data_IF_266542795261
#
_entry.id   IF_266542795261
#
_cell.length_a   1.000
_cell.length_b   1.000
_cell.length_c   1.000
_cell.angle_alpha   90.00
_cell.angle_beta   90.00
_cell.angle_gamma   90.00
#
_symmetry.space_group_name_H-M   'P 1'
#
loop_
_entity.id
_entity.type
_entity.pdbx_description
1 polymer ?
#
# COMPACT_ATOMS: atom_id res chain seq x y z
N UNK A 1 -21.08 4.74 39.77
CA UNK A 1 -21.81 4.01 39.80
C UNK A 1 -22.68 4.47 38.23
N UNK A 2 -22.34 3.64 37.14
CA UNK A 2 -22.90 4.19 35.70
C UNK A 2 -23.74 4.16 35.29
N UNK A 3 -23.98 5.54 35.00
CA UNK A 3 -25.81 6.44 34.95
C UNK A 3 -26.17 5.04 33.85
N UNK A 4 -27.65 4.97 34.45
CA UNK A 4 -28.62 3.45 33.88
C UNK A 4 -28.64 3.75 32.19
N UNK A 5 -28.37 5.47 31.71
CA UNK A 5 -28.04 5.87 30.55
C UNK A 5 -27.34 5.25 29.59
N UNK A 6 -25.84 5.02 30.24
CA UNK A 6 -24.60 4.51 29.57
C UNK A 6 -24.95 3.31 29.25
N UNK A 7 -25.89 2.38 30.61
CA UNK A 7 -25.98 1.49 29.92
C UNK A 7 -27.46 0.54 29.08
N UNK A 8 -28.01 1.53 28.96
CA UNK A 8 -29.24 1.30 27.93
C UNK A 8 -28.14 2.03 26.63
N UNK A 9 -27.72 2.62 26.56
CA UNK A 9 -27.01 3.27 24.93
C UNK A 9 -25.78 2.54 24.53
N UNK A 10 -25.14 1.24 25.33
CA UNK A 10 -24.12 0.34 25.23
C UNK A 10 -24.87 -0.97 24.53
N UNK A 11 -26.25 -1.17 25.44
CA UNK A 11 -27.51 -2.47 24.52
C UNK A 11 -27.91 -1.94 23.70
N UNK A 12 -28.27 -0.69 23.58
CA UNK A 12 -28.49 -0.05 22.23
C UNK A 12 -27.53 -0.40 20.56
N UNK A 13 -26.43 0.61 21.27
CA UNK A 13 -25.33 0.06 20.24
C UNK A 13 -24.57 -1.23 19.77
N UNK A 14 -24.84 -1.97 20.84
CA UNK A 14 -24.59 -3.55 20.65
C UNK A 14 -25.44 -4.14 19.39
N UNK A 15 -27.30 -3.51 19.39
CA UNK A 15 -28.38 -4.03 19.36
C UNK A 15 -28.05 -4.09 17.74
N UNK A 16 -27.79 -2.50 17.29
CA UNK A 16 -27.43 -1.93 16.04
C UNK A 16 -26.12 -2.28 15.29
N UNK A 17 -25.63 -2.68 15.89
CA UNK A 17 -23.99 -3.51 15.39
C UNK A 17 -23.10 -2.28 14.28
N UNK A 18 -23.05 -1.40 15.89
CA UNK A 18 -22.54 -0.31 16.09
C UNK A 18 -21.18 -0.39 16.45
N UNK A 19 -20.35 -1.41 16.51
CA UNK A 19 -19.28 -1.42 17.28
C UNK A 19 -18.11 -0.52 17.63
N UNK A 20 -18.14 0.63 16.69
CA UNK A 20 -17.15 1.27 16.88
C UNK A 20 -17.93 2.42 18.07
N UNK A 21 -18.85 2.89 18.13
CA UNK A 21 -19.90 3.54 18.75
C UNK A 21 -19.94 2.37 20.27
N UNK A 22 -20.34 1.43 20.22
CA UNK A 22 -20.32 0.75 21.60
C UNK A 22 -18.89 0.92 22.15
N UNK A 23 -17.86 0.51 21.37
CA UNK A 23 -15.83 0.79 22.20
C UNK A 23 -16.03 1.94 22.93
N UNK A 24 -16.59 3.32 22.18
CA UNK A 24 -16.41 4.73 22.37
C UNK A 24 -17.03 4.72 24.31
N UNK A 25 -18.36 4.52 23.80
CA UNK A 25 -18.75 4.36 25.17
C UNK A 25 -18.45 3.61 26.33
N UNK A 26 -18.26 2.14 26.21
CA UNK A 26 -17.22 1.28 26.76
C UNK A 26 -16.12 1.67 27.96
N UNK A 27 -15.05 2.65 26.78
CA UNK A 27 -14.10 3.64 27.19
C UNK A 27 -14.52 4.90 28.24
N UNK A 28 -15.25 5.68 27.39
CA UNK A 28 -16.34 6.53 28.43
C UNK A 28 -16.93 6.15 30.04
N UNK A 29 -17.46 5.02 30.25
CA UNK A 29 -17.53 4.12 31.14
C UNK A 29 -16.75 3.68 31.96
N UNK A 30 -15.67 3.48 31.37
CA UNK A 30 -13.69 3.15 32.25
C UNK A 30 -13.58 4.50 32.04
N UNK A 31 -13.45 5.37 32.05
CA UNK A 31 -13.01 6.82 32.16
C UNK A 31 -13.79 6.97 33.47
N UNK A 32 -15.08 7.14 33.54
CA UNK A 32 -15.93 7.79 34.51
C UNK A 32 -15.49 6.56 35.65
N UNK A 33 -15.37 5.45 35.95
CA UNK A 33 -15.03 4.79 36.74
C UNK A 33 -13.65 4.78 37.43
N UNK A 34 -12.94 4.93 36.33
CA UNK A 34 -11.43 5.33 37.26
C UNK A 34 -11.77 6.70 37.88
N UNK A 35 -12.41 7.81 37.29
CA UNK A 35 -12.47 9.11 38.50
C UNK A 35 -12.96 9.05 39.51
N UNK A 36 -14.31 8.15 39.74
CA UNK A 36 -14.72 7.63 40.85
C UNK A 36 -13.59 6.55 41.76
N UNK A 37 -12.73 6.86 41.49
CA UNK A 37 -11.48 5.68 42.41
C UNK A 37 -11.68 4.00 42.34
N UNK A 38 -12.67 3.77 40.84
CA UNK A 38 -12.85 2.13 41.00
C UNK A 38 -11.56 2.02 39.99
N UNK A 39 -10.31 1.71 40.06
CA UNK A 39 -9.38 1.99 39.33
C UNK A 39 -9.08 0.39 38.34
N UNK A 40 -9.43 -0.53 39.45
CA UNK A 40 -9.33 -2.11 38.99
C UNK A 40 -10.53 -2.37 37.93
N UNK A 41 -11.46 -1.96 38.29
CA UNK A 41 -12.74 -2.14 37.45
C UNK A 41 -12.67 -1.32 36.33
N UNK A 42 -12.13 -0.11 36.29
CA UNK A 42 -11.95 0.53 34.75
C UNK A 42 -10.94 -0.15 34.10
N UNK A 43 -9.78 -0.97 34.49
CA UNK A 43 -8.50 -1.42 34.15
C UNK A 43 -9.39 -2.75 33.08
N UNK A 44 -9.73 -3.31 34.21
CA UNK A 44 -10.52 -4.80 33.62
C UNK A 44 -11.78 -4.25 31.96
N UNK A 45 -12.48 -3.14 32.13
CA UNK A 45 -12.76 -2.73 31.09
C UNK A 45 -12.48 -2.35 30.27
N UNK A 46 -11.20 -2.04 30.17
CA UNK A 46 -10.09 -1.58 29.34
C UNK A 46 -9.45 -2.95 28.65
N UNK A 47 -9.46 -3.52 29.18
CA UNK A 47 -8.19 -4.63 28.82
C UNK A 47 -9.74 -5.24 27.92
N UNK A 48 -11.04 -5.74 28.30
CA UNK A 48 -11.55 -6.55 27.68
C UNK A 48 -12.11 -5.67 26.13
N UNK A 49 -12.06 -4.25 26.05
CA UNK A 49 -12.36 -3.86 24.83
C UNK A 49 -11.13 -4.16 24.21
N UNK A 50 -9.78 -3.26 24.92
CA UNK A 50 -8.74 -4.20 23.56
C UNK A 50 -8.44 -5.18 22.77
N UNK A 51 -8.93 -6.50 23.64
CA UNK A 51 -8.75 -7.96 23.65
C UNK A 51 -10.15 -7.70 22.46
N UNK A 52 -10.90 -7.51 22.66
CA UNK A 52 -11.89 -7.93 21.62
C UNK A 52 -11.97 -6.95 20.29
N UNK A 53 -11.00 -5.67 20.53
CA UNK A 53 -11.16 -4.84 19.30
C UNK A 53 -9.57 -5.21 19.02
N UNK A 54 -8.72 -5.79 18.88
CA UNK A 54 -7.90 -6.44 18.50
C UNK A 54 -8.44 -7.74 17.74
N UNK A 55 -9.10 -8.56 18.83
CA UNK A 55 -9.68 -9.86 17.87
C UNK A 55 -10.20 -9.76 16.74
N UNK A 56 -11.51 -8.71 16.50
CA UNK A 56 -12.07 -8.26 15.33
C UNK A 56 -11.73 -7.31 14.53
N UNK A 57 -10.10 -7.51 14.42
CA UNK A 57 -9.85 -6.27 13.68
C UNK A 57 -9.65 -5.10 13.13
N UNK A 58 -10.39 -4.68 14.27
CA UNK A 58 -10.78 -2.64 14.23
C UNK A 58 -9.48 -2.24 14.56
N UNK A 59 -9.28 -1.71 13.73
CA UNK A 59 -8.13 -0.58 13.81
C UNK A 59 -7.52 -0.68 14.50
N UNK A 60 -6.17 -0.86 15.27
CA UNK A 60 -5.59 -1.05 16.23
C UNK A 60 -5.23 0.75 15.86
N UNK A 61 -5.77 1.54 16.68
CA UNK A 61 -4.74 2.94 16.83
C UNK A 61 -3.75 2.61 17.04
N UNK A 62 -2.84 1.89 16.05
CA UNK A 62 -1.16 1.92 16.43
C UNK A 62 -1.05 3.03 16.89
N UNK A 63 -0.35 3.76 18.41
CA UNK A 63 0.26 4.05 18.94
C UNK A 63 1.31 4.52 18.50
N UNK A 64 0.73 5.27 17.08
CA UNK A 64 2.40 5.98 15.91
C UNK A 64 2.68 6.83 17.08
N UNK A 65 4.01 6.92 17.91
CA UNK A 65 4.43 8.41 18.24
C UNK A 65 3.80 9.33 17.69
N UNK A 66 3.47 10.49 18.19
CA UNK A 66 2.31 11.56 17.65
C UNK A 66 3.25 12.19 16.56
N UNK A 67 4.50 12.05 16.36
CA UNK A 67 5.31 12.78 15.37
C UNK A 67 5.33 11.65 14.34
N UNK A 68 4.85 10.64 14.07
CA UNK A 68 4.78 10.14 12.53
C UNK A 68 3.03 9.74 12.28
N UNK A 69 1.83 10.09 12.97
CA UNK A 69 0.89 10.79 12.45
C UNK A 69 0.82 11.62 10.95
N UNK A 70 0.34 10.57 10.17
CA UNK A 70 0.01 11.01 8.38
C UNK A 70 0.97 11.16 7.66
N UNK A 71 2.25 9.97 8.40
CA UNK A 71 3.07 9.95 7.46
C UNK A 71 3.67 8.24 6.98
N UNK A 72 2.96 7.43 8.26
CA UNK A 72 2.57 5.93 7.46
C UNK A 72 0.92 5.95 7.58
N UNK A 73 0.78 5.12 6.43
CA UNK A 73 -0.89 5.04 5.90
C UNK A 73 -0.31 3.31 6.61
N UNK A 74 -1.61 3.07 6.86
CA UNK A 74 -2.32 1.21 7.51
C UNK A 74 -3.42 1.09 6.89
N UNK A 75 -3.31 -0.48 6.16
CA UNK A 75 -4.25 -0.93 5.35
C UNK A 75 -4.30 -2.23 5.53
N UNK A 76 -4.99 -3.50 5.71
CA UNK A 76 -5.53 -4.50 5.43
C UNK A 76 -6.17 -4.65 4.09
N UNK A 77 -5.31 -5.14 3.02
CA UNK A 77 -5.61 -5.46 1.66
C UNK A 77 -6.39 -6.96 1.27
N UNK A 78 -7.16 -6.68 0.69
CA UNK A 78 -8.11 -7.99 -0.04
C UNK A 78 -7.66 -7.84 -1.47
N UNK A 79 -6.18 -7.58 -2.16
CA UNK A 79 -6.05 -7.09 -3.05
C UNK A 79 -5.95 -8.85 -3.66
N UNK A 80 -6.14 -10.02 -4.63
CA UNK A 80 -5.78 -11.27 -4.85
C UNK A 80 -4.75 -10.83 -5.66
N UNK A 81 -3.62 -11.97 -6.11
CA UNK A 81 -2.73 -11.84 -6.71
C UNK A 81 -3.10 -11.72 -8.22
N UNK A 82 -4.05 -12.33 -8.69
CA UNK A 82 -5.09 -12.54 -9.97
C UNK A 82 -5.04 -11.00 -10.49
N UNK A 83 -5.54 -9.76 -9.60
CA UNK A 83 -5.48 -8.27 -10.04
C UNK A 83 -4.46 -7.76 -10.88
N UNK A 84 -3.14 -8.47 -10.65
CA UNK A 84 -1.83 -7.55 -11.46
C UNK A 84 -1.88 -8.32 -12.81
N UNK A 85 -2.13 -7.69 -13.52
CA UNK A 85 -1.68 -7.87 -14.84
C UNK A 85 -0.49 -7.99 -15.43
N UNK A 86 0.61 -9.05 -15.16
CA UNK A 86 1.95 -9.22 -15.03
C UNK A 86 2.31 -10.21 -16.32
N UNK A 87 3.63 -10.40 -17.04
CA UNK A 87 4.53 -11.90 -17.46
C UNK A 87 4.60 -12.62 -16.68
N UNK A 88 3.92 -13.80 -17.03
CA UNK A 88 4.72 -15.36 -16.28
C UNK A 88 5.18 -15.24 -15.69
N UNK A 89 6.95 -14.95 -16.29
CA UNK A 89 8.60 -14.68 -15.28
C UNK A 89 7.79 -14.00 -14.44
N UNK A 90 7.03 -12.72 -14.53
CA UNK A 90 6.81 -11.79 -13.33
C UNK A 90 6.28 -12.58 -12.30
N UNK A 91 5.06 -13.30 -12.35
CA UNK A 91 4.33 -13.91 -11.51
C UNK A 91 4.76 -14.78 -10.55
N UNK A 92 6.07 -15.67 -11.51
CA UNK A 92 6.60 -16.57 -10.84
C UNK A 92 7.65 -15.70 -9.84
N UNK A 93 8.21 -14.75 -9.91
CA UNK A 93 9.22 -14.27 -8.88
C UNK A 93 8.28 -13.66 -7.40
N UNK A 94 7.23 -12.84 -7.73
CA UNK A 94 6.54 -12.83 -7.00
C UNK A 94 5.58 -13.96 -6.11
N UNK A 95 5.77 -15.10 -7.04
CA UNK A 95 5.04 -16.33 -5.91
C UNK A 95 6.08 -17.01 -4.99
N UNK A 96 7.55 -16.35 -5.76
CA UNK A 96 8.65 -17.13 -4.83
C UNK A 96 9.17 -16.58 -3.53
N UNK A 97 8.95 -15.40 -3.85
CA UNK A 97 9.16 -13.95 -2.66
C UNK A 97 7.69 -14.35 -1.47
N UNK A 98 6.82 -14.91 -1.93
CA UNK A 98 5.37 -15.15 -0.89
C UNK A 98 5.83 -16.69 -0.60
N UNK A 99 6.50 -17.40 -1.25
CA UNK A 99 6.89 -18.95 -0.93
C UNK A 99 8.12 -18.66 0.49
N UNK A 100 8.89 -17.67 -0.21
CA UNK A 100 10.11 -18.28 0.81
C UNK A 100 9.50 -17.57 2.12
N UNK A 101 8.85 -15.93 2.27
CA UNK A 101 8.59 -15.57 3.30
C UNK A 101 7.34 -16.72 4.08
N UNK A 102 6.38 -17.39 3.24
CA UNK A 102 5.60 -18.09 4.33
C UNK A 102 6.62 -19.49 4.71
N UNK A 103 7.37 -19.55 4.18
CA UNK A 103 9.12 -20.64 4.49
C UNK A 103 10.42 -20.38 5.47
N UNK A 104 9.53 -19.26 6.04
CA UNK A 104 11.32 -18.19 6.78
C UNK A 104 11.81 -19.11 7.32
N UNK A 105 11.15 -19.43 8.12
CA UNK A 105 11.63 -20.63 9.53
C UNK A 105 12.46 -21.83 9.02
N UNK A 106 11.76 -21.94 8.11
CA UNK A 106 12.87 -23.62 7.42
C UNK A 106 13.88 -22.95 6.90
N UNK A 107 14.07 -22.18 6.19
CA UNK A 107 15.63 -21.19 5.54
C UNK A 107 16.56 -20.99 6.66
N UNK A 108 15.93 -20.40 8.00
CA UNK A 108 16.42 -20.17 8.73
C UNK A 108 17.64 -20.99 9.73
N UNK A 109 16.51 -22.02 9.90
CA UNK A 109 17.26 -23.31 10.26
C UNK A 109 18.53 -24.52 9.44
N UNK A 110 18.63 -23.77 8.46
CA UNK A 110 19.68 -24.06 6.71
C UNK A 110 20.76 -22.81 7.20
N UNK A 111 20.70 -21.57 7.97
CA UNK A 111 21.51 -20.44 7.87
C UNK A 111 21.30 -19.86 6.55
N UNK A 112 19.67 -20.07 6.17
CA UNK A 112 19.26 -19.34 4.90
C UNK A 112 18.21 -17.92 5.20
N UNK A 113 18.63 -16.45 4.56
CA UNK A 113 17.75 -15.63 4.63
C UNK A 113 16.80 -15.79 3.56
N UNK A 114 15.18 -15.51 3.69
CA UNK A 114 14.21 -15.61 2.73
C UNK A 114 14.21 -13.96 1.90
N UNK A 115 13.92 -13.81 0.61
CA UNK A 115 14.18 -12.26 0.37
C UNK A 115 12.98 -11.06 0.88
N UNK A 116 13.35 -10.66 1.81
CA UNK A 116 12.79 -9.34 2.51
C UNK A 116 12.77 -8.03 1.96
N UNK A 117 13.82 -7.30 1.26
CA UNK A 117 13.96 -6.38 0.90
C UNK A 117 13.63 -6.08 -0.80
N UNK A 118 12.23 -5.65 -1.68
CA UNK A 118 12.54 -5.60 -2.55
C UNK A 118 12.18 -4.39 -3.23
N UNK A 119 12.74 -4.45 -5.16
CA UNK A 119 12.72 -3.27 -5.13
C UNK A 119 12.05 -3.09 -6.94
N UNK A 120 10.53 -2.44 -6.17
CA UNK A 120 9.66 -1.75 -7.86
C UNK A 120 10.23 -0.89 -8.42
N UNK A 121 10.54 -0.82 -9.83
CA UNK A 121 11.13 -0.05 -10.32
C UNK A 121 10.47 0.37 -11.85
N UNK A 122 10.14 1.19 -12.50
CA UNK A 122 9.46 1.46 -13.67
C UNK A 122 8.72 2.47 -14.04
N UNK A 123 8.13 2.72 -15.47
CA UNK A 123 7.20 3.79 -15.39
C UNK A 123 5.88 4.21 -13.92
N UNK A 124 5.16 4.96 -14.45
CA UNK A 124 4.15 5.73 -13.18
C UNK A 124 3.29 4.73 -13.93
N UNK A 125 1.95 4.52 -12.64
CA UNK A 125 1.04 3.97 -13.36
C UNK A 125 0.62 2.17 -13.96
N UNK A 126 2.10 1.76 -13.59
CA UNK A 126 2.41 0.40 -14.15
C UNK A 126 2.22 -0.91 -13.19
N UNK A 127 1.72 -0.27 -11.88
CA UNK A 127 0.83 -1.55 -11.00
C UNK A 127 2.15 -1.58 -10.06
N UNK A 128 3.04 -0.87 -9.60
CA UNK A 128 4.16 -1.17 -8.43
C UNK A 128 3.23 -1.19 -7.09
N UNK A 129 2.56 0.06 -6.55
CA UNK A 129 1.58 0.36 -5.42
C UNK A 129 0.67 -0.91 -5.31
N UNK A 130 0.15 -1.07 -6.36
CA UNK A 130 -0.71 -2.39 -6.48
C UNK A 130 0.19 -3.95 -6.01
N UNK A 131 0.89 -3.95 -6.57
CA UNK A 131 1.70 -5.11 -5.96
C UNK A 131 2.19 -5.32 -4.80
N UNK A 132 2.49 -4.30 -3.69
CA UNK A 132 3.19 -4.23 -2.42
C UNK A 132 1.41 -4.89 -1.70
N UNK A 133 0.18 -3.83 -2.28
CA UNK A 133 -1.08 -4.26 -1.58
C UNK A 133 -1.48 -5.66 -1.93
N UNK A 134 -0.97 -6.75 -3.38
CA UNK A 134 -0.77 -8.17 -3.36
C UNK A 134 0.08 -8.87 -2.26
N UNK A 135 0.87 -8.56 -2.52
CA UNK A 135 1.99 -9.31 -1.04
C UNK A 135 1.85 -8.96 -0.15
N UNK A 136 1.36 -8.10 1.05
CA UNK A 136 0.33 -7.94 1.80
C UNK A 136 -1.12 -8.93 1.93
N UNK A 137 -1.57 -8.81 1.02
CA UNK A 137 -2.90 -10.00 1.10
C UNK A 137 -2.56 -10.86 1.22
N UNK A 138 -1.82 -11.58 0.23
CA UNK A 138 -0.99 -13.01 0.11
C UNK A 138 -0.24 -13.41 1.68
N UNK A 139 0.44 -12.59 2.13
CA UNK A 139 0.84 -12.99 3.27
C UNK A 139 0.55 -12.55 4.61
N UNK A 140 -0.93 -12.19 4.34
CA UNK A 140 -1.92 -11.52 5.22
C UNK A 140 -1.47 -10.91 6.62
N UNK A 141 -0.27 -9.69 5.76
CA UNK A 141 0.37 -9.00 6.68
C UNK A 141 -0.44 -7.85 6.48
N UNK A 142 -0.56 -6.52 7.52
CA UNK A 142 -1.31 -5.15 7.21
C UNK A 142 0.09 -4.85 6.30
N UNK A 143 -0.86 -3.69 5.39
CA UNK A 143 0.48 -2.99 4.48
C UNK A 143 -0.03 -1.64 5.27
N UNK A 144 1.24 -0.90 5.12
CA UNK A 144 2.73 -0.04 6.26
C UNK A 144 2.75 0.89 4.62
N UNK A 145 1.97 2.11 3.96
CA UNK A 145 2.36 2.37 3.14
C UNK A 145 3.39 4.48 4.10
N UNK A 146 4.75 4.24 3.53
CA UNK A 146 5.25 5.58 4.12
C UNK A 146 5.65 6.20 3.05
N UNK A 147 5.16 7.63 3.42
CA UNK A 147 5.33 8.62 2.32
C UNK A 147 6.72 8.98 2.51
N UNK A 148 7.93 8.66 1.77
CA UNK A 148 9.13 9.15 1.87
C UNK A 148 9.47 10.79 1.62
N UNK A 149 8.53 11.16 1.09
CA UNK A 149 8.70 13.24 0.66
C UNK A 149 8.31 13.66 2.27
N UNK A 150 7.43 13.26 2.72
CA UNK A 150 7.23 14.07 4.44
C UNK A 150 8.35 13.30 5.29
N UNK A 151 8.76 12.36 5.06
CA UNK A 151 9.79 12.47 6.31
C UNK A 151 11.33 13.57 5.64
N UNK A 152 11.20 13.71 4.99
CA UNK A 152 12.26 14.86 4.28
C UNK A 152 12.17 16.00 4.88
N UNK A 153 12.67 16.71 6.06
CA UNK A 153 12.76 17.79 6.82
C UNK A 153 14.11 18.44 6.22
N UNK A 154 14.12 19.97 6.49
CA UNK A 154 15.20 20.77 6.06
C UNK A 154 16.80 20.60 7.52
N UNK A 155 15.72 19.59 8.35
CA UNK A 155 16.58 19.12 9.24
C UNK A 155 17.14 18.00 9.13
N UNK A 156 18.61 17.46 9.02
CA UNK A 156 18.63 15.96 8.77
C UNK A 156 18.99 15.19 9.58
N UNK A 157 19.30 15.86 11.04
CA UNK A 157 18.97 14.90 12.54
C UNK A 157 17.55 14.84 12.72
N UNK A 158 16.54 15.72 12.08
CA UNK A 158 15.21 15.26 12.53
C UNK A 158 14.46 14.04 11.39
N UNK A 159 15.23 14.28 10.57
CA UNK A 159 14.85 13.14 9.50
C UNK A 159 15.81 12.08 9.89
N UNK A 160 16.68 11.98 10.05
CA UNK A 160 17.47 10.70 10.96
C UNK A 160 16.54 9.68 11.81
N UNK A 161 16.49 10.97 12.83
CA UNK A 161 15.60 10.49 13.91
C UNK A 161 14.32 9.65 13.86
N UNK A 162 13.07 10.65 13.04
CA UNK A 162 11.96 9.57 11.78
C UNK A 162 12.18 8.44 11.49
N UNK A 163 13.47 8.56 10.59
CA UNK A 163 13.43 6.88 10.23
C UNK A 163 13.65 6.02 11.18
N UNK A 164 14.42 6.15 12.52
CA UNK A 164 14.48 5.13 13.16
C UNK A 164 13.55 4.94 13.96
N UNK A 165 12.88 5.54 14.41
CA UNK A 165 11.66 5.54 14.69
C UNK A 165 10.52 4.63 13.85
N UNK A 166 10.67 4.68 12.52
CA UNK A 166 10.22 3.58 11.47
C UNK A 166 10.73 2.25 11.33
N UNK A 167 11.85 2.31 11.87
CA UNK A 167 12.61 1.16 11.79
C UNK A 167 12.73 0.22 13.04
N UNK A 168 12.43 0.79 14.02
CA UNK A 168 12.36 0.56 15.35
C UNK A 168 10.45 0.02 15.35
N UNK A 169 9.53 0.81 14.48
CA UNK A 169 8.17 0.07 13.97
C UNK A 169 8.65 -1.19 13.45
N UNK A 170 9.41 -0.81 12.37
CA UNK A 170 9.46 -2.55 11.38
C UNK A 170 9.92 -3.49 11.70
N UNK A 171 10.81 -3.38 13.40
CA UNK A 171 11.37 -4.38 13.59
C UNK A 171 9.99 -5.13 14.94
N UNK A 172 8.98 -4.04 15.31
CA UNK A 172 8.08 -4.45 16.46
C UNK A 172 7.25 -5.12 15.83
N UNK A 173 6.28 -4.57 14.47
CA UNK A 173 4.95 -4.76 14.10
C UNK A 173 5.55 -5.56 12.66
N UNK A 174 5.35 -7.20 12.86
CA UNK A 174 5.74 -7.70 11.58
C UNK A 174 4.78 -7.53 10.37
N UNK A 175 4.89 -6.85 9.06
CA UNK A 175 4.27 -6.21 7.83
C UNK A 175 4.91 -6.36 6.73
N UNK A 176 4.01 -5.71 5.91
CA UNK A 176 4.98 -4.82 4.60
C UNK A 176 4.16 -3.63 4.37
N UNK A 177 6.09 -3.07 4.55
CA UNK A 177 6.36 -1.85 4.18
C UNK A 177 6.61 -1.35 2.75
N UNK A 178 5.76 -0.14 2.40
CA UNK A 178 5.94 0.20 1.32
C UNK A 178 6.40 1.87 1.44
N UNK A 179 8.21 2.10 0.98
CA UNK A 179 8.33 3.18 0.73
C UNK A 179 8.21 3.52 -0.32
N UNK A 180 7.34 4.30 -0.95
CA UNK A 180 6.81 5.13 -2.32
C UNK A 180 7.40 5.94 -2.63
N UNK A 181 7.39 6.48 -3.66
CA UNK A 181 7.99 7.75 -4.21
C UNK A 181 9.57 7.43 -3.69
N UNK A 182 10.19 6.47 -3.89
CA UNK A 182 12.02 6.24 -3.59
C UNK A 182 12.62 7.44 -3.85
N UNK A 183 12.01 7.79 -5.58
CA UNK A 183 13.29 8.40 -6.28
C UNK A 183 12.97 9.66 -5.32
N UNK A 184 12.08 10.44 -4.97
CA UNK A 184 11.75 11.68 -4.39
C UNK A 184 13.15 12.26 -3.62
N UNK A 185 13.86 11.42 -2.81
CA UNK A 185 15.12 11.51 -2.28
C UNK A 185 16.14 11.08 -3.07
N UNK A 186 15.90 10.97 -4.09
CA UNK A 186 17.17 10.72 -5.15
C UNK A 186 17.44 12.19 -6.32
N UNK A 187 15.97 12.31 -6.65
CA UNK A 187 16.25 14.01 -7.33
C UNK A 187 16.52 14.94 -7.02
N UNK A 188 17.58 15.22 -8.15
CA UNK A 188 18.19 16.81 -8.48
C UNK A 188 16.95 17.53 -8.12
N UNK A 189 16.67 18.65 -6.83
CA UNK A 189 16.41 19.75 -6.57
C UNK A 189 17.44 20.89 -6.68
N UNK A 190 17.39 21.08 -8.37
CA UNK A 190 18.17 21.95 -8.66
C UNK A 190 19.01 23.87 -7.83
N UNK A 191 19.33 23.29 -6.99
CA UNK A 191 20.36 23.84 -6.03
C UNK A 191 21.22 22.86 -5.05
N UNK A 192 22.69 23.35 -5.72
CA UNK A 192 24.27 22.44 -5.54
C UNK A 192 23.90 22.04 -3.83
N UNK A 193 23.28 22.76 -2.69
CA UNK A 193 23.38 22.65 -1.38
C UNK A 193 22.27 21.45 -1.43
N UNK A 194 21.30 21.29 -1.52
CA UNK A 194 20.03 20.48 -1.43
C UNK A 194 20.16 18.62 -1.46
N UNK A 195 21.23 19.02 -3.18
CA UNK A 195 21.32 17.80 -3.29
C UNK A 195 22.32 16.74 -2.49
N UNK A 196 23.22 17.10 -1.97
CA UNK A 196 24.12 16.61 -0.79
C UNK A 196 23.32 15.86 0.46
N UNK A 197 22.70 16.81 0.87
CA UNK A 197 21.63 16.40 2.12
C UNK A 197 20.93 15.70 1.39
N UNK A 198 19.74 15.28 0.41
CA UNK A 198 19.29 14.21 0.47
C UNK A 198 19.72 12.93 -0.39
N UNK A 199 21.01 12.99 -0.72
CA UNK A 199 22.12 11.61 -1.21
C UNK A 199 22.13 11.24 0.15
N UNK A 200 22.55 12.22 1.26
CA UNK A 200 23.17 11.46 2.86
C UNK A 200 21.70 10.85 3.52
N UNK A 201 20.28 11.43 3.41
CA UNK A 201 19.23 11.03 3.72
C UNK A 201 19.01 9.29 2.99
N UNK A 202 19.08 9.47 1.71
CA UNK A 202 19.23 8.05 1.10
C UNK A 202 19.99 6.54 1.70
N UNK A 203 21.11 7.37 1.69
CA UNK A 203 22.31 6.63 2.14
C UNK A 203 21.65 5.94 3.92
N UNK A 204 21.24 6.90 4.61
CA UNK A 204 20.79 6.73 5.74
C UNK A 204 19.88 5.44 5.92
N UNK A 205 18.60 6.00 4.87
CA UNK A 205 17.35 4.76 4.77
C UNK A 205 18.41 3.61 4.72
N UNK A 206 19.08 3.32 3.31
CA UNK A 206 19.37 2.27 2.82
C UNK A 206 20.47 1.18 3.68
N UNK A 207 21.25 2.43 4.84
CA UNK A 207 22.00 1.34 5.95
C UNK A 207 21.16 0.70 7.11
N UNK A 208 19.45 1.91 7.13
CA UNK A 208 18.40 0.85 7.48
C UNK A 208 17.85 -0.39 7.49
N UNK A 209 17.95 -0.07 5.94
CA UNK A 209 17.50 -1.34 5.34
C UNK A 209 18.07 -2.82 5.54
N UNK A 210 19.91 -2.12 5.05
CA UNK A 210 20.79 -3.17 5.13
C UNK A 210 20.50 -4.30 6.28
N UNK A 211 21.00 -3.14 7.65
CA UNK A 211 20.66 -3.54 9.02
C UNK A 211 19.59 -4.27 9.32
N UNK A 212 18.73 -3.87 8.71
CA UNK A 212 17.53 -4.52 9.22
C UNK A 212 17.53 -6.29 9.29
N UNK A 213 17.10 -6.58 10.34
CA UNK A 213 16.93 -8.40 10.74
C UNK A 213 15.52 -8.42 10.51
N UNK A 214 14.20 -8.02 10.79
CA UNK A 214 12.99 -8.28 10.85
C UNK A 214 12.35 -9.08 9.94
N UNK A 215 11.06 -9.80 10.89
CA UNK A 215 10.50 -10.45 9.64
C UNK A 215 9.28 -9.78 8.93
N UNK A 216 9.78 -8.36 8.73
CA UNK A 216 8.83 -7.72 7.61
C UNK A 216 9.56 -7.74 6.25
N UNK A 217 8.01 -7.75 5.73
CA UNK A 217 8.64 -7.43 4.43
C UNK A 217 8.57 -5.77 3.91
N UNK A 218 10.22 -5.50 3.13
CA UNK A 218 10.70 -4.15 3.07
C UNK A 218 10.54 -3.50 1.61
N UNK A 219 9.49 -2.80 0.86
CA UNK A 219 9.51 -2.66 -0.45
C UNK A 219 9.62 -0.80 -0.49
N UNK A 220 10.53 -0.86 -1.68
CA UNK A 220 11.10 0.00 -2.38
C UNK A 220 10.03 0.59 -3.99
N UNK A 221 9.46 1.66 -3.67
CA UNK A 221 9.36 1.67 -5.35
C UNK A 221 9.47 2.72 -6.18
N UNK A 222 9.92 3.01 -7.07
CA UNK A 222 10.21 3.90 -7.89
C UNK A 222 10.05 4.68 -9.10
N UNK A 223 9.54 5.56 -9.53
CA UNK A 223 8.84 5.95 -10.89
C UNK A 223 10.21 6.31 -11.77
N UNK A 224 11.73 6.62 -11.17
CA UNK A 224 12.38 6.87 -11.98
C UNK A 224 14.11 6.01 -11.82
N UNK A 225 14.31 4.87 -12.14
CA UNK A 225 15.39 3.84 -11.52
C UNK A 225 16.53 4.86 -12.41
N UNK A 226 16.38 5.82 -13.14
CA UNK A 226 17.95 6.48 -13.38
C UNK A 226 18.19 7.56 -12.65
N UNK A 227 17.89 8.13 -11.55
CA UNK A 227 17.80 8.69 -10.15
C UNK A 227 18.52 8.33 -9.18
N UNK A 228 18.49 6.81 -9.58
CA UNK A 228 18.90 6.01 -7.90
C UNK A 228 20.43 5.86 -8.48
N UNK A 229 21.28 5.54 -7.71
CA UNK A 229 22.78 4.88 -8.30
C UNK A 229 22.37 3.54 -7.88
N UNK A 230 23.64 2.74 -8.99
CA UNK A 230 23.50 1.53 -9.49
C UNK A 230 23.88 0.35 -8.58
N UNK A 231 24.28 1.63 -7.32
CA UNK A 231 24.81 0.82 -6.03
C UNK A 231 23.60 0.36 -4.97
N UNK A 232 22.12 0.35 -5.14
CA UNK A 232 21.34 0.45 -4.04
C UNK A 232 20.81 -0.86 -4.52
N UNK A 233 20.53 -1.26 -5.95
CA UNK A 233 20.28 -2.15 -6.19
C UNK A 233 20.86 -2.62 -5.85
N UNK A 234 22.08 -3.15 -5.37
CA UNK A 234 22.56 -4.43 -4.88
C UNK A 234 21.90 -4.37 -3.29
N UNK A 235 21.86 -3.39 -3.09
CA UNK A 235 21.15 -3.65 -1.33
C UNK A 235 19.87 -4.65 -1.18
N UNK A 236 19.27 -4.49 -1.96
CA UNK A 236 17.68 -5.31 -2.65
C UNK A 236 17.83 -6.80 -2.64
N UNK A 237 17.07 -7.90 -2.31
CA UNK A 237 17.54 -9.15 -2.58
C UNK A 237 16.16 -9.67 -3.77
N UNK A 238 15.50 -8.58 -4.51
CA UNK A 238 15.33 -8.90 -5.78
C UNK A 238 14.35 -7.51 -6.42
N UNK A 239 15.08 -7.26 -7.28
CA UNK A 239 14.22 -5.75 -8.31
C UNK A 239 13.56 -6.29 -9.41
N UNK A 240 12.46 -5.48 -8.55
CA UNK A 240 11.20 -6.47 -10.47
C UNK A 240 11.36 -4.94 -11.26
N UNK A 241 11.34 -4.99 -12.23
CA UNK A 241 11.29 -3.93 -13.61
C UNK A 241 9.95 -4.27 -13.84
N UNK A 242 9.04 -3.08 -14.01
CA UNK A 242 8.26 -3.02 -14.65
C UNK A 242 8.62 -2.17 -16.16
N UNK A 243 7.46 -2.61 -17.11
CA UNK A 243 7.56 -1.92 -18.19
C UNK A 243 5.84 -1.67 -18.60
N UNK A 244 5.86 -1.00 -19.52
CA UNK A 244 4.72 -0.61 -20.38
C UNK A 244 3.99 -1.48 -20.74
N UNK A 245 2.51 -2.13 -20.89
CA UNK A 245 1.73 -3.60 -21.13
C UNK A 245 2.04 -3.70 -22.65
N UNK A 246 2.49 -4.73 -23.03
CA UNK A 246 2.30 -5.37 -24.03
C UNK A 246 1.02 -5.52 -24.22
N UNK A 247 0.37 -5.75 -25.82
CA UNK A 247 -0.98 -5.60 -26.36
C UNK A 247 -1.35 -7.23 -25.91
N UNK A 248 -1.06 -8.15 -25.43
CA UNK A 248 -1.68 -8.95 -24.53
C UNK A 248 -2.09 -9.10 -23.39
N UNK A 249 -1.02 -7.94 -22.68
CA UNK A 249 -1.20 -7.49 -20.95
C UNK A 249 -2.29 -6.30 -21.15
N UNK A 250 -2.53 -5.43 -22.37
CA UNK A 250 -3.53 -4.39 -22.19
C UNK A 250 -4.51 -5.04 -22.68
N UNK A 251 -5.02 -6.42 -23.63
CA UNK A 251 -6.27 -7.23 -23.79
C UNK A 251 -6.59 -8.00 -22.09
N UNK A 252 -6.09 -8.13 -21.41
CA UNK A 252 -6.49 -9.04 -20.73
C UNK A 252 -6.70 -7.93 -19.25
N UNK A 253 -6.12 -7.02 -19.53
CA UNK A 253 -6.25 -5.56 -18.47
C UNK A 253 -7.95 -5.49 -18.93
N UNK A 254 -8.04 -4.87 -20.01
CA UNK A 254 -9.42 -4.15 -20.82
C UNK A 254 -10.24 -5.15 -20.10
N UNK A 255 -10.48 -6.39 -20.44
CA UNK A 255 -10.98 -7.42 -20.13
C UNK A 255 -11.24 -8.19 -18.59
N UNK A 256 -10.36 -7.68 -18.08
CA UNK A 256 -10.08 -8.23 -16.12
C UNK A 256 -11.24 -6.65 -15.83
N UNK A 257 -11.37 -5.44 -16.33
CA UNK A 257 -11.88 -4.79 -15.98
C UNK A 257 -13.07 -4.11 -16.90
N UNK A 258 -13.45 -4.29 -17.73
CA UNK A 258 -14.89 -4.42 -17.82
C UNK A 258 -15.60 -5.71 -17.74
N UNK A 259 -15.34 -6.93 -17.22
CA UNK A 259 -15.69 -7.85 -16.84
C UNK A 259 -16.95 -8.11 -17.53
N UNK A 260 -18.54 -7.69 -16.49
CA UNK A 260 -19.89 -7.75 -16.75
C UNK A 260 -20.04 -6.80 -17.37
N UNK A 261 -19.61 -6.10 -17.70
CA UNK A 261 -19.87 -5.11 -18.74
C UNK A 261 -19.23 -5.10 -20.45
N UNK A 262 -18.45 -6.11 -19.92
CA UNK A 262 -18.04 -6.35 -21.49
C UNK A 262 -19.24 -6.97 -22.75
N UNK A 263 -18.77 -6.10 -23.78
CA UNK A 263 -19.55 -6.34 -25.04
C UNK A 263 -19.25 -6.95 -26.15
N UNK A 264 -19.44 -6.61 -27.38
CA UNK A 264 -19.08 -6.94 -28.79
C UNK A 264 -17.96 -5.88 -28.71
N UNK A 265 -16.20 -6.46 -28.82
CA UNK A 265 -15.38 -5.48 -29.05
C UNK A 265 -14.21 -5.68 -29.84
N UNK A 266 -14.24 -4.39 -30.84
CA UNK A 266 -13.28 -5.06 -32.17
C UNK A 266 -11.35 -4.48 -31.81
N UNK A 267 -11.25 -5.78 -30.96
CA UNK A 267 -10.10 -5.87 -30.85
C UNK A 267 -8.81 -4.86 -31.39
N UNK A 268 -8.70 -5.13 -32.80
CA UNK A 268 -7.53 -4.39 -33.35
C UNK A 268 -7.61 -3.69 -33.42
N UNK A 269 -8.65 -2.19 -33.01
CA UNK A 269 -8.85 -1.14 -32.91
C UNK A 269 -8.54 -0.47 -31.53
N UNK A 270 -8.86 -1.02 -30.88
CA UNK A 270 -9.10 -0.77 -29.42
C UNK A 270 -7.44 -0.89 -28.35
N UNK A 271 -6.43 -2.26 -29.10
CA UNK A 271 -5.23 -2.30 -29.02
C UNK A 271 -4.44 -1.47 -30.13
N UNK A 272 -5.09 -0.91 -30.82
CA UNK A 272 -4.15 0.54 -31.86
C UNK A 272 -4.28 1.43 -30.47
N UNK A 273 -5.34 2.12 -29.96
CA UNK A 273 -5.90 3.40 -29.51
C UNK A 273 -4.86 3.12 -27.97
N UNK A 274 -5.27 2.09 -27.64
CA UNK A 274 -4.25 2.07 -26.39
C UNK A 274 -2.90 1.67 -26.24
N UNK A 275 -2.04 2.04 -27.40
CA UNK A 275 -0.96 1.61 -27.43
C UNK A 275 0.07 2.89 -26.83
N UNK A 276 1.15 2.53 -26.01
CA UNK A 276 1.98 3.60 -25.08
C UNK A 276 1.32 4.08 -24.13
N UNK A 277 -0.32 3.24 -24.02
CA UNK A 277 -0.74 3.85 -22.55
C UNK A 277 -0.03 3.18 -21.41
N UNK A 278 -0.56 3.77 -19.75
CA UNK A 278 -0.30 3.00 -18.95
C UNK A 278 -1.12 1.94 -18.22
N UNK A 279 -1.18 1.05 -17.11
CA UNK A 279 -1.96 0.39 -17.03
C UNK A 279 -3.12 1.46 -16.12
N UNK A 280 -2.81 2.10 -15.28
CA UNK A 280 -3.14 3.29 -14.95
C UNK A 280 -4.56 3.62 -16.10
N UNK A 281 -3.48 4.21 -16.83
CA UNK A 281 -4.68 4.95 -17.81
C UNK A 281 -5.74 4.01 -18.57
N UNK A 282 -5.14 3.06 -18.88
CA UNK A 282 -6.40 1.80 -19.68
C UNK A 282 -7.29 1.47 -18.46
N UNK A 283 -6.79 1.36 -17.40
CA UNK A 283 -8.08 1.02 -16.41
C UNK A 283 -9.00 2.43 -16.32
N UNK A 284 -8.44 3.45 -15.97
CA UNK A 284 -9.62 4.97 -15.93
C UNK A 284 -10.18 4.93 -17.05
N UNK A 285 -9.53 4.57 -18.79
CA UNK A 285 -10.35 4.54 -20.04
C UNK A 285 -11.31 3.72 -19.37
N UNK A 286 -11.22 2.35 -19.27
CA UNK A 286 -12.19 1.55 -19.20
C UNK A 286 -13.38 1.73 -18.02
N UNK A 287 -13.28 2.25 -17.23
CA UNK A 287 -13.74 2.90 -16.03
C UNK A 287 -15.08 4.11 -16.23
N UNK A 288 -14.17 4.92 -16.95
CA UNK A 288 -14.79 5.73 -17.76
C UNK A 288 -16.02 5.05 -18.94
N UNK A 289 -15.53 4.89 -19.50
CA UNK A 289 -16.24 3.93 -20.58
C UNK A 289 -17.76 3.19 -19.71
N UNK A 290 -17.04 2.48 -18.85
CA UNK A 290 -18.11 1.98 -18.04
C UNK A 290 -19.58 2.83 -17.57
N UNK A 291 -18.89 3.99 -16.23
CA UNK A 291 -19.44 5.12 -16.09
C UNK A 291 -20.41 5.70 -17.41
N UNK A 292 -20.17 5.94 -18.50
CA UNK A 292 -20.90 6.08 -19.70
C UNK A 292 -22.34 5.64 -19.80
N UNK A 293 -21.16 3.89 -20.22
CA UNK A 293 -22.39 2.90 -20.09
C UNK A 293 -23.92 2.96 -18.96
N UNK A 294 -23.36 3.36 -17.97
CA UNK A 294 -24.56 3.29 -16.90
C UNK A 294 -25.38 4.44 -16.93
N UNK A 295 -24.22 5.52 -17.25
CA UNK A 295 -25.70 6.16 -17.20
C UNK A 295 -26.15 6.47 -18.71
N UNK A 296 -25.75 5.87 -19.08
CA UNK A 296 -26.75 5.95 -20.54
C UNK A 296 -27.63 4.41 -20.50
N UNK A 297 -27.73 4.18 -19.95
CA UNK A 297 -28.75 3.01 -19.31
C UNK A 297 -28.73 1.88 -20.20
N UNK A 298 -27.04 1.84 -20.70
CA UNK A 298 -26.58 0.63 -21.22
C UNK A 298 -25.97 -0.92 -20.45
N UNK A 299 -26.20 -1.79 -20.94
CA UNK A 299 -25.79 -2.62 -20.07
C UNK A 299 -24.46 -3.29 -20.55
N UNK A 300 -24.13 -2.86 -21.42
CA UNK A 300 -22.48 -3.43 -22.34
C UNK A 300 -21.78 -2.27 -22.76
N UNK A 301 -20.03 -1.77 -22.21
CA UNK A 301 -19.39 -1.23 -23.30
C UNK A 301 -18.91 -0.73 -24.66
N UNK A 302 -20.03 -0.52 -25.55
CA UNK A 302 -19.33 -0.42 -26.98
C UNK A 302 -17.96 -0.06 -27.56
N UNK A 303 -17.55 -0.45 -28.65
CA UNK A 303 -16.34 0.06 -28.94
C UNK A 303 -15.74 1.12 -29.13
N UNK A 304 -17.32 2.01 -29.22
CA UNK A 304 -17.06 3.37 -29.84
C UNK A 304 -17.18 4.08 -28.55
N UNK A 305 -17.48 3.69 -27.46
CA UNK A 305 -17.44 5.08 -26.19
C UNK A 305 -16.05 4.24 -25.77
N UNK A 306 -15.45 2.97 -26.02
CA UNK A 306 -14.21 2.70 -25.30
C UNK A 306 -12.80 3.24 -26.26
N UNK A 307 -13.08 3.21 -27.26
CA UNK A 307 -11.98 4.18 -28.65
C UNK A 307 -11.98 5.54 -28.15
N UNK A 308 -13.10 6.03 -27.92
CA UNK A 308 -13.14 7.65 -27.35
C UNK A 308 -12.33 7.89 -26.06
N UNK A 309 -12.86 6.96 -25.03
CA UNK A 309 -12.13 7.13 -23.54
C UNK A 309 -10.56 7.32 -23.50
N UNK A 310 -10.62 6.34 -24.39
CA UNK A 310 -8.46 5.75 -24.46
C UNK A 310 -8.25 6.91 -25.23
N UNK A 311 -8.82 7.21 -26.32
CA UNK A 311 -8.06 8.72 -27.29
C UNK A 311 -8.22 10.13 -26.21
N UNK A 312 -9.04 9.53 -25.18
CA UNK A 312 -8.98 11.05 -24.38
C UNK A 312 -7.90 11.40 -23.46
N UNK A 313 -7.40 10.00 -23.22
CA UNK A 313 -6.14 9.58 -22.26
C UNK A 313 -5.16 9.98 -23.25
N UNK A 314 -4.87 9.11 -24.30
CA UNK A 314 -3.76 9.45 -24.81
C UNK A 314 -3.90 10.76 -25.16
N UNK A 315 -4.51 11.99 -25.74
CA UNK A 315 -4.52 13.25 -25.98
C UNK A 315 -4.14 13.82 -24.59
N UNK A 316 -4.58 13.43 -23.50
CA UNK A 316 -3.82 14.47 -22.55
C UNK A 316 -2.54 14.00 -21.86
N UNK A 317 -1.41 12.95 -22.60
CA UNK A 317 -0.70 12.09 -22.02
C UNK A 317 0.91 13.24 -23.29
N UNK A 318 -0.10 13.04 -24.17
CA UNK A 318 0.94 13.34 -25.27
C UNK A 318 1.86 14.93 -25.39
N UNK A 319 0.94 15.76 -24.30
CA UNK A 319 0.87 17.08 -23.80
C UNK A 319 2.06 17.29 -22.75
N UNK A 320 2.92 16.10 -22.38
CA UNK A 320 3.94 16.32 -21.51
C UNK A 320 5.33 15.41 -22.05
#
# INVERSE_FOLDING_TARGET
MATAEQIKSLIRSHLSDDHERFYTLALQVAAHEAQQGHAALAHDIREIVDKERKARGGNALLKFPQDLAGMVMSERTDTPLAALVIPAAFRERIRRIVHEHRQQEKLKKHGLSNRRKILLSGPPGTGKTLTARVLAHELRLPLHTIQVDKLVTKFMGETSAKLRQIFDLIRDEPGVYLFDEFDAIGGERSRDNDVGEMRRVLNALLQFIEQDSSDSLIIGATNNPGLLDRALFRRFDDVLHYHMPDEESRRRLIENVLSSFMGRLGWKAILTASSGLSHAEIDHACRDAIKEAILTDKQKVDTKALLRTLGERSQTHARD
#
